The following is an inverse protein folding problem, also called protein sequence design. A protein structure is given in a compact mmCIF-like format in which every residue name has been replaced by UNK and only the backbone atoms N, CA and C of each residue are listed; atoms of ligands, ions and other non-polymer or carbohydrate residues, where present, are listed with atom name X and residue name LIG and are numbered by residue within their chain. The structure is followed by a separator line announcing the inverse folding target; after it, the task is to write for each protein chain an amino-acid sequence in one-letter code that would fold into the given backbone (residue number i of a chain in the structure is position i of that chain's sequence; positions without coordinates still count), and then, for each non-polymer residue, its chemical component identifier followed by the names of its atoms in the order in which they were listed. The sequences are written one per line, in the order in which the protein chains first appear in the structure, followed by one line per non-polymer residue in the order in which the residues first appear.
data_IF_183569096256
#
_entry.id   IF_183569096256
#
_cell.length_a   1.000
_cell.length_b   1.000
_cell.length_c   1.000
_cell.angle_alpha   90.00
_cell.angle_beta   90.00
_cell.angle_gamma   90.00
#
_symmetry.space_group_name_H-M   'P 1'
#
loop_
_entity.id
_entity.type
_entity.pdbx_description
1 polymer ?
#
# COMPACT_ATOMS: atom_id res chain seq x y z
N UNK A 1 -20.93 36.29 30.60
CA UNK A 1 -20.17 36.86 29.79
C UNK A 1 -18.93 37.64 30.16
N UNK A 2 -17.87 38.35 29.55
CA UNK A 2 -17.26 37.77 28.02
C UNK A 2 -15.27 37.21 28.78
N UNK A 3 -14.38 36.98 28.04
CA UNK A 3 -14.15 37.11 27.26
C UNK A 3 -12.48 37.55 27.52
N UNK A 4 -11.67 37.21 26.49
CA UNK A 4 -11.26 36.86 25.28
C UNK A 4 -9.72 37.38 24.98
N UNK A 5 -8.83 35.84 24.76
CA UNK A 5 -8.08 36.21 23.69
C UNK A 5 -6.93 36.90 23.73
N UNK A 6 -5.90 36.39 23.14
CA UNK A 6 -4.85 36.98 22.59
C UNK A 6 -3.61 35.73 22.45
N UNK A 7 -3.26 34.89 21.11
CA UNK A 7 -2.08 35.12 20.89
C UNK A 7 -1.98 33.62 20.52
N UNK A 8 -2.18 33.24 19.49
CA UNK A 8 -1.87 32.07 18.45
C UNK A 8 -0.61 33.26 17.70
N UNK A 9 0.44 32.44 17.38
CA UNK A 9 0.77 31.03 16.62
C UNK A 9 2.02 30.44 16.94
N UNK A 10 2.16 29.29 16.83
CA UNK A 10 2.88 27.78 16.24
C UNK A 10 2.40 26.58 16.37
N UNK A 11 1.17 26.25 15.18
CA UNK A 11 1.19 25.10 14.69
C UNK A 11 2.31 24.43 14.31
N UNK A 12 3.39 24.31 15.48
CA UNK A 12 4.19 23.53 15.11
C UNK A 12 4.54 22.46 14.61
N UNK A 13 4.06 22.45 13.54
CA UNK A 13 4.62 21.84 12.27
C UNK A 13 4.26 20.66 12.32
N UNK A 14 2.59 19.89 12.81
CA UNK A 14 2.75 19.33 12.19
C UNK A 14 3.19 17.67 11.48
N UNK A 15 4.05 17.15 12.14
CA UNK A 15 4.82 16.52 11.57
C UNK A 15 3.72 15.25 10.88
N UNK A 16 4.07 15.49 9.35
CA UNK A 16 3.30 14.54 8.78
C UNK A 16 4.02 13.38 9.27
N UNK A 17 3.08 13.27 10.67
CA UNK A 17 2.58 11.36 10.37
C UNK A 17 1.06 11.32 9.86
N UNK A 18 1.64 10.49 8.28
CA UNK A 18 0.92 10.39 7.93
C UNK A 18 -0.20 10.00 8.81
N UNK A 19 -1.30 10.89 8.51
CA UNK A 19 -2.31 10.26 9.46
C UNK A 19 -2.62 8.90 9.11
N UNK A 20 -2.74 7.92 10.27
CA UNK A 20 -3.45 6.61 10.14
C UNK A 20 -4.84 6.53 9.09
N UNK A 21 -4.85 5.80 7.98
CA UNK A 21 -6.14 6.50 6.92
C UNK A 21 -7.25 5.81 7.75
N UNK A 22 -7.89 6.98 7.97
CA UNK A 22 -9.46 6.61 8.10
C UNK A 22 -9.49 5.08 7.98
N UNK A 23 -10.21 5.15 9.00
CA UNK A 23 -10.67 3.37 8.79
C UNK A 23 -12.60 3.73 7.89
N UNK A 24 -11.83 3.26 6.86
CA UNK A 24 -12.70 3.09 5.49
C UNK A 24 -12.46 1.85 4.95
N UNK A 25 -13.47 0.95 5.02
CA UNK A 25 -14.35 -0.11 4.74
C UNK A 25 -13.55 -1.05 3.79
N UNK A 26 -13.80 -2.30 4.11
CA UNK A 26 -13.38 -3.85 3.63
C UNK A 26 -12.30 -3.85 3.26
N UNK A 27 -11.33 -4.70 4.23
CA UNK A 27 -10.16 -5.43 4.19
C UNK A 27 -8.67 -4.98 3.77
N UNK A 28 -8.19 -3.63 4.59
CA UNK A 28 -7.19 -3.10 4.40
C UNK A 28 -6.27 -4.71 5.41
N UNK A 29 -5.21 -4.51 4.41
CA UNK A 29 -4.29 -5.79 5.16
C UNK A 29 -2.70 -5.11 6.03
N UNK A 30 -2.56 -4.16 5.39
CA UNK A 30 -1.40 -3.74 5.65
C UNK A 30 -0.69 -2.81 4.29
N UNK A 31 0.30 -2.42 4.52
CA UNK A 31 1.44 -1.97 3.85
C UNK A 31 2.89 -2.43 3.44
N UNK A 32 3.17 -2.60 2.03
CA UNK A 32 4.25 -3.43 2.03
C UNK A 32 5.14 -2.88 0.74
N UNK A 33 6.53 -3.21 1.04
CA UNK A 33 7.37 -2.74 -0.10
C UNK A 33 7.29 -3.78 -1.50
N UNK A 34 6.63 -3.21 -2.56
CA UNK A 34 6.63 -4.44 -3.56
C UNK A 34 7.98 -4.21 -4.38
N UNK A 35 8.77 -5.38 -4.97
CA UNK A 35 9.70 -5.18 -5.40
C UNK A 35 8.91 -6.20 -7.51
N UNK A 36 9.64 -6.02 -7.97
CA UNK A 36 9.50 -6.70 -9.47
C UNK A 36 9.54 -8.04 -9.14
N UNK A 37 8.67 -9.08 -9.09
CA UNK A 37 8.06 -10.55 -9.33
C UNK A 37 9.23 -11.14 -10.48
N UNK A 38 8.69 -12.35 -10.42
CA UNK A 38 9.45 -13.33 -11.90
C UNK A 38 8.34 -12.78 -12.80
N UNK A 39 9.42 -12.58 -13.94
CA UNK A 39 8.86 -11.72 -15.21
C UNK A 39 8.71 -12.79 -15.90
N UNK A 40 8.37 -14.41 -15.93
CA UNK A 40 7.52 -15.42 -16.53
C UNK A 40 6.27 -15.62 -16.31
N UNK A 41 6.27 -15.00 -15.03
CA UNK A 41 4.27 -14.90 -14.78
C UNK A 41 3.52 -13.67 -15.32
N UNK A 42 2.97 -14.08 -16.35
CA UNK A 42 1.59 -13.57 -16.56
C UNK A 42 0.50 -13.42 -15.95
N UNK A 43 0.10 -11.90 -15.93
CA UNK A 43 -1.11 -12.02 -15.41
C UNK A 43 -1.06 -10.92 -14.12
N UNK A 44 -2.26 -10.58 -13.69
CA UNK A 44 -2.02 -9.51 -12.47
C UNK A 44 -1.75 -10.13 -11.13
N UNK A 45 -0.93 -10.29 -10.40
CA UNK A 45 -0.70 -11.25 -9.19
C UNK A 45 0.60 -9.81 -8.44
N UNK A 46 0.13 -9.75 -6.91
CA UNK A 46 1.08 -9.51 -5.90
C UNK A 46 0.93 -10.51 -4.64
N UNK A 47 2.51 -11.19 -5.05
CA UNK A 47 2.73 -12.00 -4.02
C UNK A 47 3.13 -11.53 -2.44
N UNK A 48 2.37 -11.77 -1.44
CA UNK A 48 2.92 -11.12 0.05
C UNK A 48 2.74 -12.18 1.08
N UNK A 49 3.52 -11.61 1.89
CA UNK A 49 3.34 -12.91 2.97
C UNK A 49 2.37 -12.14 4.42
N UNK A 50 1.72 -10.79 3.53
CA UNK A 50 0.03 -10.69 4.48
C UNK A 50 -1.34 -11.38 4.29
N UNK A 51 -0.96 -11.94 3.08
CA UNK A 51 -2.05 -13.05 3.16
C UNK A 51 -2.32 -14.90 2.95
N UNK A 52 -2.90 -15.96 3.87
CA UNK A 52 -2.76 -16.68 4.27
C UNK A 52 -2.78 -18.02 2.92
N UNK A 53 -3.91 -17.22 2.04
CA UNK A 53 -4.57 -18.03 0.71
C UNK A 53 -4.20 -17.04 -0.45
N UNK A 54 -4.22 -17.26 -1.67
CA UNK A 54 -4.56 -16.69 -3.11
C UNK A 54 -6.10 -16.15 -3.02
N UNK A 55 -6.54 -14.72 -3.23
CA UNK A 55 -7.18 -14.36 -2.91
C UNK A 55 -7.46 -12.87 -3.63
N UNK A 56 -8.69 -12.29 -4.14
CA UNK A 56 -8.42 -11.17 -5.15
C UNK A 56 -8.30 -10.40 -4.08
N UNK A 57 -7.75 -8.94 -4.53
CA UNK A 57 -7.28 -7.85 -3.65
C UNK A 57 -6.53 -6.44 -4.70
N UNK A 58 -6.78 -5.57 -3.92
CA UNK A 58 -6.14 -4.33 -4.29
C UNK A 58 -5.42 -3.64 -3.81
N UNK A 59 -4.36 -3.28 -4.74
CA UNK A 59 -3.02 -2.56 -3.78
C UNK A 59 -3.24 -1.07 -4.63
N UNK A 60 -2.49 -0.28 -3.68
CA UNK A 60 -2.71 1.25 -3.84
C UNK A 60 -1.46 1.74 -3.40
N UNK A 61 -0.63 2.47 -5.04
CA UNK A 61 0.77 3.00 -5.09
C UNK A 61 0.46 4.16 -3.95
N UNK A 62 1.89 4.63 -3.17
CA UNK A 62 2.07 6.20 -2.61
C UNK A 62 1.46 6.97 -3.07
N UNK A 63 1.89 7.21 -4.92
CA UNK A 63 1.20 7.89 -5.73
C UNK A 63 -0.41 7.93 -6.07
N UNK A 64 -0.76 7.13 -5.24
CA UNK A 64 -2.29 7.40 -5.67
C UNK A 64 -2.57 6.40 -6.42
N UNK A 65 -2.24 5.78 -7.19
CA UNK A 65 -2.75 4.73 -8.07
C UNK A 65 -3.03 3.02 -7.60
N UNK A 66 -4.28 2.85 -7.59
CA UNK A 66 -5.09 1.33 -6.96
C UNK A 66 -5.14 0.68 -8.33
N UNK A 67 -4.66 -0.60 -8.32
CA UNK A 67 -4.66 -2.17 -9.07
C UNK A 67 -5.63 -3.26 -8.68
N UNK A 68 -6.40 -3.32 -9.17
CA UNK A 68 -6.83 -5.14 -8.16
C UNK A 68 -6.20 -5.81 -8.91
N UNK A 69 -5.94 -6.81 -8.05
CA UNK A 69 -5.13 -7.83 -9.00
C UNK A 69 -5.58 -9.34 -8.06
N UNK A 70 -5.07 -10.55 -7.75
CA UNK A 70 -4.47 -11.55 -7.28
C UNK A 70 -3.36 -11.42 -6.83
N UNK A 71 -4.22 -11.52 -4.78
CA UNK A 71 -3.13 -11.58 -3.95
C UNK A 71 -2.89 -13.12 -3.86
N UNK A 72 -1.36 -13.20 -3.34
CA UNK A 72 -0.81 -15.20 -3.32
C UNK A 72 -0.32 -14.51 -2.34
N UNK A 73 -0.34 -15.86 -1.15
CA UNK A 73 0.74 -16.09 0.08
C UNK A 73 1.95 -15.84 -0.51
N UNK A 74 2.76 -15.45 -0.24
CA UNK A 74 4.34 -15.81 -0.12
C UNK A 74 4.88 -16.35 0.72
N UNK A 75 4.08 -17.10 1.90
CA UNK A 75 4.67 -17.17 2.97
C UNK A 75 5.96 -16.93 3.73
N UNK A 76 6.26 -15.71 3.15
CA UNK A 76 6.85 -14.80 4.19
C UNK A 76 6.70 -13.74 5.40
N UNK A 77 7.25 -13.39 6.05
CA UNK A 77 6.81 -12.84 6.95
C UNK A 77 6.25 -11.65 6.70
N UNK A 78 5.09 -11.00 7.49
CA UNK A 78 4.72 -9.64 6.89
C UNK A 78 5.71 -8.86 7.28
N UNK A 79 5.43 -7.99 6.15
CA UNK A 79 6.57 -6.58 6.05
C UNK A 79 8.03 -7.19 5.26
N UNK A 80 8.13 -8.42 5.24
CA UNK A 80 9.84 -8.90 4.63
C UNK A 80 9.84 -8.66 2.66
N UNK A 81 9.06 -8.22 2.62
CA UNK A 81 8.60 -6.98 0.79
C UNK A 81 7.75 -8.46 0.37
N UNK A 82 7.23 -7.90 -0.79
CA UNK A 82 6.19 -8.18 -1.60
C UNK A 82 6.69 -8.33 -2.74
N UNK A 83 6.20 -8.92 -4.44
CA UNK A 83 6.34 -9.87 -5.22
C UNK A 83 5.08 -9.37 -6.20
N UNK A 84 5.51 -7.96 -7.10
CA UNK A 84 4.47 -8.07 -7.88
C UNK A 84 4.68 -8.49 -9.02
N UNK A 85 3.50 -8.72 -10.08
CA UNK A 85 4.05 -8.84 -11.57
C UNK A 85 4.11 -8.29 -12.71
N UNK A 86 5.32 -7.93 -13.66
CA UNK A 86 5.80 -6.72 -14.26
C UNK A 86 4.77 -6.46 -15.04
N UNK A 87 3.10 -7.16 -15.52
CA UNK A 87 1.75 -6.40 -16.15
C UNK A 87 1.19 -5.15 -15.02
N UNK A 88 1.24 -5.87 -14.01
CA UNK A 88 1.24 -5.13 -12.41
C UNK A 88 1.68 -3.63 -12.13
N UNK A 89 2.95 -3.82 -12.21
CA UNK A 89 3.59 -2.69 -11.81
C UNK A 89 4.10 -1.94 -13.57
N UNK A 90 3.63 -1.91 -14.87
CA UNK A 90 3.64 -1.69 -15.63
C UNK A 90 2.27 -0.91 -16.38
N UNK A 91 0.76 -1.89 -15.42
CA UNK A 91 -0.09 -0.69 -15.33
C UNK A 91 -0.10 0.44 -14.45
N UNK A 92 0.42 0.29 -13.22
CA UNK A 92 0.61 1.34 -12.84
C UNK A 92 1.92 2.27 -13.09
N UNK A 93 2.89 2.08 -13.68
CA UNK A 93 4.06 2.96 -14.22
C UNK A 93 4.66 2.96 -12.95
N UNK A 94 4.95 1.89 -12.45
CA UNK A 94 6.10 1.80 -11.24
C UNK A 94 7.47 1.81 -11.76
N UNK A 95 8.54 1.93 -11.25
CA UNK A 95 9.60 1.49 -11.74
C UNK A 95 10.16 0.23 -11.37
N UNK A 96 11.16 -0.12 -12.25
CA UNK A 96 11.19 -1.83 -11.71
C UNK A 96 12.65 -1.75 -10.82
N UNK A 97 13.42 -0.91 -10.64
CA UNK A 97 14.14 -1.23 -10.11
C UNK A 97 14.67 -0.32 -8.40
N UNK A 98 13.28 -0.42 -8.33
CA UNK A 98 12.94 0.17 -7.15
C UNK A 98 12.29 -0.70 -5.88
N UNK A 99 12.02 -0.57 -4.95
CA UNK A 99 10.95 -1.27 -4.10
C UNK A 99 10.02 -0.59 -4.13
N UNK A 100 8.44 -0.28 -4.61
CA UNK A 100 7.55 0.27 -4.16
C UNK A 100 6.33 0.00 -3.37
N UNK A 101 6.20 0.99 -2.54
CA UNK A 101 5.10 1.25 -0.95
C UNK A 101 4.00 0.90 -1.84
N UNK A 102 3.72 -0.10 -1.47
CA UNK A 102 1.92 -0.39 -1.60
C UNK A 102 1.01 -1.14 -1.00
N UNK A 103 0.37 -0.19 -0.28
CA UNK A 103 -0.70 -0.38 0.67
C UNK A 103 -1.81 -2.05 0.06
N UNK A 104 -2.31 -2.42 0.54
CA UNK A 104 -3.00 -3.78 0.51
C UNK A 104 -4.22 -3.96 1.03
N UNK A 105 -4.78 -4.30 0.22
CA UNK A 105 -6.67 -4.14 0.86
C UNK A 105 -6.63 -5.57 0.20
N UNK A 106 -7.37 -6.45 0.93
CA UNK A 106 -8.28 -8.04 0.35
C UNK A 106 -10.18 -7.29 0.48
N UNK A 107 -10.93 -8.36 -0.35
CA UNK A 107 -11.64 -7.85 -0.88
C UNK A 107 -12.60 -9.06 0.40
#
# INVERSE_FOLDING_TARGET
MPGDDVMRPRARQEQARPAPPAPAADGFVGETLAGLGAPGETGLWLRTGLVAETTRGRIVTEAGRSLTLELRASGAEPGAGSQISLMAMQSLGLAFGQLATLRVYVD
#
